data_IF_571466026994
#
_entry.id   IF_571466026994
#
_cell.length_a   1.000
_cell.length_b   1.000
_cell.length_c   1.000
_cell.angle_alpha   90.00
_cell.angle_beta   90.00
_cell.angle_gamma   90.00
#
_symmetry.space_group_name_H-M   'P 1'
#
loop_
_entity.id
_entity.type
_entity.pdbx_description
1 polymer ?
#
# COMPACT_ATOMS: atom_id res chain seq x y z
N UNK A 1 6.14 -43.95 -44.88
CA UNK A 1 5.92 -44.60 -44.05
C UNK A 1 6.31 -43.38 -42.37
N UNK A 2 5.25 -42.63 -41.50
CA UNK A 2 5.24 -41.33 -40.40
C UNK A 2 6.95 -41.65 -40.32
N UNK A 3 7.47 -40.17 -39.53
CA UNK A 3 6.69 -39.97 -38.55
C UNK A 3 6.72 -38.16 -38.38
N UNK A 4 5.89 -37.36 -38.05
CA UNK A 4 5.72 -35.84 -37.68
C UNK A 4 6.15 -36.41 -36.21
N UNK A 5 6.96 -35.03 -35.63
CA UNK A 5 6.88 -34.54 -34.08
C UNK A 5 7.26 -33.81 -34.23
N UNK A 6 6.14 -33.10 -34.28
CA UNK A 6 5.82 -31.93 -32.73
C UNK A 6 6.33 -31.00 -32.24
N UNK A 7 5.83 -29.55 -32.49
CA UNK A 7 5.92 -28.53 -31.72
C UNK A 7 6.36 -28.39 -30.43
N UNK A 8 7.35 -27.38 -29.85
CA UNK A 8 7.15 -26.33 -29.04
C UNK A 8 8.21 -25.80 -28.42
N UNK A 9 8.26 -24.05 -28.58
CA UNK A 9 8.83 -23.25 -27.71
C UNK A 9 8.13 -22.15 -27.77
N UNK A 10 6.37 -22.09 -26.66
CA UNK A 10 5.83 -21.30 -26.25
C UNK A 10 7.06 -20.74 -25.18
N UNK A 11 7.12 -19.48 -25.44
CA UNK A 11 8.14 -18.52 -24.74
C UNK A 11 7.12 -18.36 -23.44
N UNK A 12 7.05 -18.98 -22.35
CA UNK A 12 6.24 -18.07 -21.35
C UNK A 12 6.98 -16.81 -20.77
N UNK A 13 6.29 -15.55 -21.13
CA UNK A 13 6.81 -14.42 -20.54
C UNK A 13 5.77 -14.61 -19.25
N UNK A 14 6.64 -14.55 -18.11
CA UNK A 14 6.70 -14.96 -16.84
C UNK A 14 6.33 -13.16 -16.59
N UNK A 15 4.83 -13.16 -16.12
CA UNK A 15 3.84 -11.66 -15.79
C UNK A 15 4.59 -12.03 -14.40
N UNK A 16 6.03 -11.01 -14.27
CA UNK A 16 6.04 -10.34 -12.92
C UNK A 16 4.96 -9.57 -12.62
N UNK A 17 3.84 -9.91 -12.08
CA UNK A 17 3.16 -9.19 -10.84
C UNK A 17 4.27 -8.50 -9.86
N UNK A 18 4.56 -7.89 -9.97
CA UNK A 18 4.98 -6.82 -8.72
C UNK A 18 4.42 -7.43 -7.09
N UNK A 19 4.18 -8.54 -6.32
CA UNK A 19 3.70 -8.46 -5.31
C UNK A 19 4.24 -7.38 -4.19
N UNK A 20 3.72 -6.32 -3.84
CA UNK A 20 3.29 -5.30 -3.16
C UNK A 20 3.61 -5.90 -2.03
N UNK A 21 4.61 -6.38 -1.37
CA UNK A 21 4.66 -7.09 -0.23
C UNK A 21 3.78 -6.57 1.26
N UNK A 22 2.78 -6.69 1.62
CA UNK A 22 2.15 -5.86 2.67
C UNK A 22 3.08 -5.89 3.72
N UNK A 23 2.83 -5.09 4.54
CA UNK A 23 4.19 -4.66 5.99
C UNK A 23 3.45 -3.74 6.32
N UNK A 24 3.79 -3.72 7.93
CA UNK A 24 3.35 -3.08 9.11
C UNK A 24 4.47 -1.60 8.82
N UNK A 25 3.47 -0.52 8.84
CA UNK A 25 4.52 0.91 9.05
C UNK A 25 3.96 1.64 10.22
N UNK A 26 4.43 2.80 10.44
CA UNK A 26 3.98 3.86 11.36
C UNK A 26 3.30 4.73 11.03
N UNK A 27 3.31 5.59 9.49
CA UNK A 27 3.52 6.23 8.60
C UNK A 27 3.12 6.46 6.95
N UNK A 28 1.87 5.97 6.62
CA UNK A 28 1.05 6.21 5.21
C UNK A 28 1.05 7.25 4.80
N UNK A 29 0.78 7.82 3.17
CA UNK A 29 0.14 8.96 2.86
C UNK A 29 -0.16 8.30 1.06
N UNK A 30 -1.00 9.11 0.80
CA UNK A 30 -1.72 8.80 -0.64
C UNK A 30 -1.08 9.63 -1.67
N UNK A 31 -0.45 9.39 -2.74
CA UNK A 31 0.21 9.74 -3.67
C UNK A 31 -0.43 9.34 -5.22
N UNK A 32 -0.20 10.28 -6.32
CA UNK A 32 -0.79 10.62 -7.50
C UNK A 32 0.48 9.42 -8.33
N UNK A 33 -0.32 8.40 -8.42
CA UNK A 33 0.35 7.32 -9.79
C UNK A 33 1.22 7.40 -10.15
N UNK A 34 2.58 6.96 -9.74
CA UNK A 34 3.77 7.48 -11.13
C UNK A 34 4.60 8.62 -10.69
N UNK A 35 4.24 9.41 -9.13
CA UNK A 35 5.00 10.61 -9.15
C UNK A 35 4.95 10.58 -7.71
N UNK A 36 5.65 11.54 -7.07
CA UNK A 36 5.87 12.70 -6.60
C UNK A 36 4.73 13.34 -5.47
N UNK A 37 3.73 13.44 -6.35
CA UNK A 37 2.64 14.44 -5.82
C UNK A 37 2.13 13.98 -4.66
N UNK A 38 1.46 13.97 -3.25
CA UNK A 38 0.95 13.65 -2.44
C UNK A 38 -0.68 14.87 -2.43
N UNK A 39 -1.62 13.78 -2.64
CA UNK A 39 -2.69 14.10 -2.16
C UNK A 39 -3.44 13.99 -0.34
N UNK A 40 -3.16 15.41 0.12
CA UNK A 40 -3.55 15.71 1.16
C UNK A 40 -5.08 15.57 1.94
N UNK A 41 -5.89 15.99 1.11
CA UNK A 41 -7.35 15.17 1.24
C UNK A 41 -7.40 13.96 1.10
N UNK A 42 -7.45 13.65 0.05
CA UNK A 42 -7.32 11.76 0.11
C UNK A 42 -6.43 11.46 1.32
N UNK A 43 -5.03 11.86 1.50
CA UNK A 43 -4.47 10.97 2.38
C UNK A 43 -5.63 10.98 3.85
N UNK A 44 -5.69 12.17 4.27
CA UNK A 44 -7.26 12.40 5.56
C UNK A 44 -8.02 11.05 4.86
N UNK A 45 -9.10 11.59 3.89
CA UNK A 45 -10.29 10.53 3.65
C UNK A 45 -9.70 8.98 4.21
N UNK A 46 -8.58 8.40 3.46
CA UNK A 46 -8.10 6.90 3.69
C UNK A 46 -7.56 6.98 4.85
N UNK A 47 -7.27 7.94 5.74
CA UNK A 47 -6.52 7.44 7.36
C UNK A 47 -7.92 7.21 8.25
N UNK A 48 -8.82 8.40 7.74
CA UNK A 48 -10.42 8.28 8.06
C UNK A 48 -11.19 7.01 8.38
N UNK A 49 -11.03 6.09 6.95
CA UNK A 49 -11.37 5.16 6.45
C UNK A 49 -11.02 3.98 7.60
N UNK A 50 -9.35 4.00 7.15
CA UNK A 50 -8.40 3.26 7.36
C UNK A 50 -8.50 2.54 9.11
N UNK A 51 -8.77 4.08 9.88
CA UNK A 51 -8.91 4.23 11.18
C UNK A 51 -10.32 3.69 11.69
N UNK A 52 -11.35 3.34 10.76
CA UNK A 52 -12.45 2.96 11.06
C UNK A 52 -12.95 1.53 10.91
N UNK A 53 -11.72 0.99 9.89
CA UNK A 53 -12.13 -0.39 9.22
C UNK A 53 -10.70 -1.35 9.93
N UNK A 54 -9.63 -0.80 10.45
CA UNK A 54 -8.67 -1.98 10.86
C UNK A 54 -7.99 -1.31 11.88
N UNK A 55 -7.73 0.14 12.23
CA UNK A 55 -7.10 0.40 12.92
C UNK A 55 -7.84 2.07 13.78
N UNK A 56 -8.31 1.83 14.92
CA UNK A 56 -9.19 3.25 15.02
C UNK A 56 -7.86 3.80 16.12
N UNK A 57 -6.88 3.78 16.13
CA UNK A 57 -5.59 4.24 16.28
C UNK A 57 -4.84 5.03 15.73
N UNK A 58 -5.55 4.72 14.49
CA UNK A 58 -4.58 5.65 13.12
C UNK A 58 -4.91 7.03 13.09
N UNK A 59 -4.00 7.86 12.78
CA UNK A 59 -5.08 9.32 12.84
C UNK A 59 -4.07 10.27 11.69
N UNK A 60 -5.05 10.74 11.40
CA UNK A 60 -4.50 12.01 10.17
C UNK A 60 -3.51 12.96 11.32
N UNK A 61 -2.38 13.29 10.85
CA UNK A 61 -1.56 14.51 11.44
C UNK A 61 -1.11 15.29 10.45
N UNK A 62 -1.37 16.60 10.18
CA UNK A 62 -1.09 17.86 9.13
C UNK A 62 0.62 18.00 8.96
N UNK A 63 1.40 17.95 10.69
CA UNK A 63 2.67 17.95 10.43
C UNK A 63 3.50 16.78 11.11
N UNK A 64 4.82 16.43 10.24
CA UNK A 64 5.36 17.34 9.71
C UNK A 64 4.83 16.95 7.76
N UNK A 65 4.15 15.67 7.87
CA UNK A 65 3.79 15.56 6.33
C UNK A 65 2.56 15.33 5.59
N UNK A 66 1.63 15.31 6.81
CA UNK A 66 -0.25 15.52 6.33
C UNK A 66 -0.37 13.97 5.85
N UNK A 67 0.36 13.36 6.91
CA UNK A 67 -0.06 11.91 7.28
C UNK A 67 -1.26 11.10 7.36
N UNK A 68 -1.38 10.00 7.73
CA UNK A 68 -1.92 9.03 8.65
C UNK A 68 -0.80 8.41 9.66
N UNK A 69 -1.08 8.26 10.40
CA UNK A 69 0.33 8.00 12.04
C UNK A 69 -0.24 7.00 12.56
N UNK A 70 0.80 6.31 13.40
CA UNK A 70 0.39 5.81 14.07
C UNK A 70 1.25 5.88 15.07
N UNK A 71 2.27 6.65 15.01
CA UNK A 71 3.33 6.45 15.56
C UNK A 71 3.29 7.57 17.24
N UNK A 72 3.97 6.76 18.05
CA UNK A 72 4.14 6.84 19.72
C UNK A 72 2.84 5.87 20.50
N UNK A 73 1.89 5.44 19.49
CA UNK A 73 1.29 4.16 20.03
C UNK A 73 2.00 2.79 19.93
N UNK A 74 1.83 2.44 21.35
CA UNK A 74 2.78 0.62 21.55
C UNK A 74 2.14 -0.30 21.24
N UNK A 75 1.10 -0.27 19.99
CA UNK A 75 0.77 -0.64 19.70
C UNK A 75 0.22 -0.74 18.03
N UNK A 76 0.61 0.37 17.85
CA UNK A 76 -0.56 1.01 16.30
C UNK A 76 0.49 0.90 15.40
N UNK A 77 0.06 0.14 14.15
CA UNK A 77 0.60 0.33 13.33
C UNK A 77 -0.53 0.19 11.98
N UNK A 78 0.09 0.53 10.70
CA UNK A 78 -0.71 0.68 9.63
C UNK A 78 -0.39 -0.54 8.80
N UNK A 79 -1.30 -1.70 8.21
CA UNK A 79 -0.67 -2.16 7.29
C UNK A 79 -1.00 -1.53 5.88
N UNK A 80 0.39 -1.56 5.11
CA UNK A 80 0.29 -0.94 3.60
C UNK A 80 -0.54 -1.15 2.46
N UNK A 81 -1.08 -2.03 2.72
CA UNK A 81 -1.85 -3.14 1.56
C UNK A 81 -3.69 -2.56 1.69
N UNK A 82 -3.34 -2.61 3.09
CA UNK A 82 -5.00 -2.12 3.47
C UNK A 82 -5.38 -0.97 3.64
N UNK A 83 -4.25 0.11 3.54
CA UNK A 83 -4.10 1.36 3.74
C UNK A 83 -4.11 2.28 1.65
N UNK A 84 -3.46 1.27 1.09
CA UNK A 84 -3.64 1.17 -1.01
C UNK A 84 -5.15 1.15 -0.74
N UNK A 85 -5.65 0.38 -0.67
CA UNK A 85 -6.95 -0.04 -0.40
C UNK A 85 -7.65 1.41 -0.18
N UNK A 86 -7.12 1.79 1.13
CA UNK A 86 -8.17 2.90 1.43
C UNK A 86 -7.33 4.21 0.27
N UNK A 87 -6.62 4.56 0.17
CA UNK A 87 -6.17 5.30 -0.94
C UNK A 87 -6.72 5.20 -2.19
N UNK A 88 -6.66 3.97 -3.00
CA UNK A 88 -7.71 3.84 -3.81
C UNK A 88 -9.12 4.02 -3.98
N UNK A 89 -9.75 3.82 -2.61
CA UNK A 89 -11.51 4.10 -2.71
C UNK A 89 -11.42 5.66 -2.00
N UNK A 90 -10.52 6.53 -2.69
CA UNK A 90 -11.04 7.70 -3.13
C UNK A 90 -10.46 8.54 -4.25
N UNK A 91 -9.80 7.79 -5.26
CA UNK A 91 -9.61 7.89 -6.20
C UNK A 91 -8.72 7.06 -6.97
N UNK A 92 -7.78 7.27 -8.57
CA UNK A 92 -6.56 6.43 -8.49
C UNK A 92 -5.58 7.41 -7.76
N UNK A 93 -5.20 6.98 -6.99
CA UNK A 93 -4.17 6.93 -5.54
C UNK A 93 -3.40 5.81 -5.17
N UNK A 94 -2.26 5.83 -4.72
CA UNK A 94 -1.28 5.09 -4.28
C UNK A 94 -1.15 5.05 -2.90
N UNK A 95 -0.58 4.11 -2.22
CA UNK A 95 -0.07 4.29 -1.05
C UNK A 95 1.64 5.33 -0.74
N UNK A 96 2.21 5.49 -0.15
CA UNK A 96 3.52 5.19 0.17
C UNK A 96 3.03 5.39 2.27
N UNK A 97 4.23 4.23 2.35
CA UNK A 97 4.40 4.26 3.78
C UNK A 97 5.94 4.32 4.27
N UNK A 98 6.29 4.66 5.15
CA UNK A 98 7.47 4.76 5.80
C UNK A 98 7.64 4.21 7.11
N UNK A 99 8.63 4.34 7.66
CA UNK A 99 9.01 3.75 9.24
C UNK A 99 8.91 2.71 9.48
N UNK A 100 8.88 1.35 8.92
CA UNK A 100 8.62 0.23 8.80
C UNK A 100 8.49 -0.76 9.87
N UNK A 101 7.21 -1.11 10.50
CA UNK A 101 7.76 -1.57 11.62
C UNK A 101 8.22 -3.20 11.69
N UNK A 102 9.31 -4.22 12.49
CA UNK A 102 9.04 -5.23 12.29
C UNK A 102 8.41 -6.14 12.16
N UNK A 103 8.50 -7.68 12.06
CA UNK A 103 7.54 -8.56 12.77
C UNK A 103 7.70 -8.11 14.07
N UNK A 104 6.05 -8.51 14.45
CA UNK A 104 6.24 -8.63 16.25
C UNK A 104 6.31 -9.87 16.67
N UNK A 105 7.51 -10.01 17.50
CA UNK A 105 7.65 -11.56 17.59
C UNK A 105 6.63 -12.01 18.61
#
# INVERSE_FOLDING_TARGET
>A
MRVLFTTLSALALFFAASVEACANYEDCKCHVPGTDLQNNEATQKACDQYARDHNAQAKFSADPHHQCTTSGLSNGVIDNCDFDTACKAQGDFEQYCWHKVGPFD
#
